data_IF_492212746422
#
_entry.id   IF_492212746422
#
_cell.length_a   1.000
_cell.length_b   1.000
_cell.length_c   1.000
_cell.angle_alpha   90.00
_cell.angle_beta   90.00
_cell.angle_gamma   90.00
#
_symmetry.space_group_name_H-M   'P 1'
#
loop_
_entity.id
_entity.type
_entity.pdbx_description
1 polymer ?
#
# COMPACT_ATOMS: atom_id res chain seq x y z
N UNK A 1 5.49 3.01 -14.68
CA UNK A 1 7.02 3.51 -14.77
C UNK A 1 8.05 2.42 -15.11
N UNK A 2 9.31 3.26 -15.65
CA UNK A 2 9.93 2.17 -16.38
C UNK A 2 10.89 1.48 -15.90
N UNK A 3 11.50 0.43 -16.27
CA UNK A 3 12.03 -0.60 -15.45
C UNK A 3 13.43 0.16 -14.28
N UNK A 4 13.92 1.14 -15.45
CA UNK A 4 15.20 2.28 -14.97
C UNK A 4 14.73 2.94 -13.89
N UNK A 5 13.62 3.80 -13.43
CA UNK A 5 13.44 3.90 -12.70
C UNK A 5 12.81 3.40 -11.54
N UNK A 6 12.14 2.00 -11.38
CA UNK A 6 11.84 0.98 -10.54
C UNK A 6 13.34 0.25 -10.02
N UNK A 7 14.23 0.09 -10.55
CA UNK A 7 15.24 -0.29 -10.27
C UNK A 7 15.99 1.07 -9.50
N UNK A 8 15.99 2.28 -9.79
CA UNK A 8 16.68 3.08 -9.00
C UNK A 8 16.24 3.30 -7.63
N UNK A 9 14.66 3.30 -7.54
CA UNK A 9 13.94 3.43 -6.36
C UNK A 9 14.25 2.62 -5.14
N UNK A 10 14.42 0.86 -5.87
CA UNK A 10 14.92 -0.40 -5.16
C UNK A 10 16.57 0.03 -4.83
N UNK A 11 17.09 0.65 -5.33
CA UNK A 11 18.39 1.19 -5.27
C UNK A 11 18.53 1.83 -3.97
N UNK A 12 18.27 3.17 -4.29
CA UNK A 12 18.02 4.26 -2.93
C UNK A 12 17.37 3.67 -1.88
N UNK A 13 16.50 3.04 -2.28
CA UNK A 13 15.88 2.43 -0.57
C UNK A 13 17.17 1.41 0.40
N UNK A 14 17.75 0.39 -1.14
CA UNK A 14 18.60 -0.08 -0.46
C UNK A 14 19.92 0.47 0.79
N UNK A 15 20.42 1.49 -0.15
CA UNK A 15 21.30 2.53 0.17
C UNK A 15 21.30 3.51 1.17
N UNK A 16 19.37 3.78 1.12
CA UNK A 16 19.31 4.32 1.87
C UNK A 16 17.64 4.26 2.85
N UNK A 17 17.41 2.79 3.52
CA UNK A 17 15.85 2.79 3.89
C UNK A 17 15.65 3.12 4.91
N UNK A 18 16.37 4.67 5.41
CA UNK A 18 15.64 5.94 6.00
C UNK A 18 14.66 7.10 5.22
N UNK A 19 13.37 6.41 5.24
CA UNK A 19 12.63 7.68 4.76
C UNK A 19 12.25 9.36 5.76
N UNK A 20 12.24 9.98 4.83
CA UNK A 20 11.60 11.03 5.57
C UNK A 20 10.35 11.72 5.72
N UNK A 21 9.40 10.93 6.79
CA UNK A 21 8.50 11.41 6.33
C UNK A 21 8.01 12.75 6.75
N UNK A 22 6.91 12.76 5.70
CA UNK A 22 5.88 14.46 5.65
C UNK A 22 5.10 14.56 6.97
N UNK A 23 4.65 13.50 7.44
CA UNK A 23 4.35 13.60 8.85
C UNK A 23 4.59 12.34 9.93
N UNK A 24 5.51 13.29 10.86
CA UNK A 24 6.62 12.20 11.77
C UNK A 24 5.42 11.51 12.52
N UNK A 25 4.15 11.80 13.03
CA UNK A 25 3.62 11.00 14.08
C UNK A 25 3.08 9.62 13.52
N UNK A 26 2.65 9.50 11.92
CA UNK A 26 2.41 8.02 11.64
C UNK A 26 3.51 7.39 11.41
N UNK A 27 4.94 8.05 11.14
CA UNK A 27 6.09 6.94 11.54
C UNK A 27 6.17 6.56 12.93
N UNK A 28 6.09 6.96 14.11
CA UNK A 28 5.88 7.02 15.22
C UNK A 28 4.83 5.52 15.55
N UNK A 29 3.81 5.67 14.95
CA UNK A 29 2.76 4.59 15.00
C UNK A 29 3.12 3.47 14.73
N UNK A 30 3.88 3.05 13.20
CA UNK A 30 4.81 1.92 12.54
C UNK A 30 5.79 1.29 13.76
N UNK A 31 6.34 2.77 14.00
CA UNK A 31 7.65 1.90 15.36
C UNK A 31 7.14 1.88 16.66
N UNK A 32 5.73 1.92 17.35
CA UNK A 32 5.51 1.30 18.36
C UNK A 32 4.83 0.14 18.07
N UNK A 33 4.47 -0.07 16.72
CA UNK A 33 3.44 -1.36 16.96
C UNK A 33 4.37 -2.19 16.86
N UNK A 34 4.37 -3.41 18.08
CA UNK A 34 5.12 -4.37 18.70
C UNK A 34 4.78 -5.35 17.82
N UNK A 35 4.01 -5.80 16.81
CA UNK A 35 3.94 -6.68 16.25
C UNK A 35 5.13 -6.86 14.78
N UNK A 36 4.96 -5.77 14.59
CA UNK A 36 5.52 -5.09 12.93
C UNK A 36 7.14 -4.89 13.49
N UNK A 37 7.30 -4.35 14.65
CA UNK A 37 9.26 -4.53 15.10
C UNK A 37 10.08 -5.33 14.97
N UNK A 38 9.28 -6.80 15.17
CA UNK A 38 10.35 -8.06 14.66
C UNK A 38 10.45 -8.11 13.42
N UNK A 39 9.50 -7.77 12.85
CA UNK A 39 9.37 -7.74 10.74
C UNK A 39 9.96 -7.39 10.38
N UNK A 40 9.93 -5.60 10.57
CA UNK A 40 9.72 -4.44 9.37
C UNK A 40 10.88 -3.34 10.23
N UNK A 41 11.49 -3.69 11.55
CA UNK A 41 12.60 -3.36 11.99
C UNK A 41 14.00 -3.71 11.91
N UNK A 42 15.17 -3.79 11.16
CA UNK A 42 16.08 -4.48 11.42
C UNK A 42 16.65 -3.61 12.61
N UNK A 43 18.39 -4.19 12.91
CA UNK A 43 18.79 -3.10 14.58
C UNK A 43 18.64 -1.69 14.22
N UNK A 44 19.04 -1.42 13.11
CA UNK A 44 19.38 0.24 12.97
C UNK A 44 18.14 0.84 12.91
N UNK A 45 16.72 0.08 13.11
CA UNK A 45 15.32 1.49 13.08
C UNK A 45 15.20 1.51 11.42
N UNK A 46 15.80 0.85 10.57
CA UNK A 46 15.22 0.82 9.44
C UNK A 46 13.85 0.17 8.71
N UNK A 47 13.31 0.85 8.22
CA UNK A 47 11.77 0.87 8.27
C UNK A 47 11.48 -0.71 7.02
N UNK A 48 12.41 -1.09 6.71
CA UNK A 48 12.08 -2.26 5.80
C UNK A 48 11.49 -2.12 4.73
N UNK A 49 10.14 -3.28 4.34
CA UNK A 49 9.05 -2.73 3.07
C UNK A 49 8.63 -1.33 2.88
N UNK A 50 7.95 -1.05 4.40
CA UNK A 50 6.95 0.50 4.39
C UNK A 50 8.11 1.14 3.86
N UNK A 51 9.63 1.83 3.88
CA UNK A 51 10.52 2.61 3.22
C UNK A 51 10.22 2.23 1.76
N UNK A 52 10.37 1.09 1.31
CA UNK A 52 9.91 0.69 -0.24
C UNK A 52 8.50 1.37 -0.76
N UNK A 53 7.43 0.83 -0.16
CA UNK A 53 6.44 0.93 -0.24
C UNK A 53 6.14 2.71 -0.83
N UNK A 54 6.55 3.53 0.64
CA UNK A 54 6.54 5.03 0.40
C UNK A 54 7.62 5.48 -0.06
N UNK A 55 8.86 5.02 -1.02
CA UNK A 55 9.32 5.58 -1.74
C UNK A 55 8.41 6.08 -3.80
N UNK A 56 8.28 3.90 -3.56
CA UNK A 56 7.34 3.69 -4.59
C UNK A 56 6.18 4.99 -4.78
N UNK A 57 5.34 5.01 -3.91
CA UNK A 57 4.59 5.74 -3.85
C UNK A 57 4.58 7.22 -4.63
N UNK A 58 5.80 8.10 -3.59
CA UNK A 58 6.25 9.23 -3.87
C UNK A 58 6.10 9.39 -5.04
N UNK A 59 6.68 8.44 -5.95
CA UNK A 59 7.16 8.27 -7.66
C UNK A 59 6.00 7.73 -8.55
N UNK A 60 4.83 7.62 -7.87
CA UNK A 60 3.57 7.32 -8.95
C UNK A 60 2.21 8.36 -8.80
N UNK A 61 1.75 8.60 -9.82
CA UNK A 61 0.62 9.30 -10.26
C UNK A 61 -0.60 8.44 -10.32
N UNK A 62 -1.67 8.66 -9.81
CA UNK A 62 -2.79 7.61 -9.97
C UNK A 62 -3.31 7.12 -9.35
N UNK A 63 -4.19 5.66 -9.55
CA UNK A 63 -4.91 4.79 -8.67
C UNK A 63 -4.05 3.76 -8.17
N UNK A 64 -3.62 4.10 -6.60
CA UNK A 64 -2.76 2.73 -5.92
C UNK A 64 -3.90 1.87 -5.22
N UNK A 65 -3.73 0.92 -5.45
CA UNK A 65 -4.46 -0.56 -5.13
C UNK A 65 -3.86 -1.20 -4.03
N UNK A 66 -4.33 -1.25 -2.60
CA UNK A 66 -3.36 -1.95 -1.36
C UNK A 66 -4.07 -2.97 -1.31
N UNK A 67 -4.03 -4.69 -1.35
CA UNK A 67 -5.20 -6.12 -1.09
C UNK A 67 -4.81 -6.36 0.37
N UNK A 68 -5.34 -6.79 1.23
CA UNK A 68 -4.83 -6.90 2.71
C UNK A 68 -4.48 -5.33 3.52
N UNK A 69 -5.48 -4.84 4.08
CA UNK A 69 -4.96 -3.95 4.98
C UNK A 69 -4.85 -3.80 6.30
N UNK A 70 -5.22 -5.25 6.94
CA UNK A 70 -5.22 -5.58 8.35
C UNK A 70 -5.96 -4.19 9.21
N UNK A 71 -4.78 -4.06 9.78
CA UNK A 71 -4.49 -2.82 10.97
C UNK A 71 -4.31 -2.00 10.55
N UNK A 72 -4.04 -1.68 9.39
CA UNK A 72 -3.66 0.30 8.43
C UNK A 72 -2.80 0.25 8.20
N UNK A 73 -1.40 -0.75 8.59
CA UNK A 73 -0.10 0.24 8.94
C UNK A 73 0.43 0.90 7.07
N UNK A 74 0.31 -0.53 6.37
CA UNK A 74 0.66 -0.32 4.50
C UNK A 74 0.00 1.39 4.40
N UNK A 75 -1.49 1.34 4.90
CA UNK A 75 -1.90 2.83 4.32
C UNK A 75 -1.12 3.91 4.67
N UNK A 76 -0.85 3.74 6.40
CA UNK A 76 -0.15 4.86 6.75
C UNK A 76 1.53 5.78 5.51
N UNK A 77 1.71 4.37 5.60
CA UNK A 77 2.98 4.39 4.03
C UNK A 77 2.42 5.11 2.93
N UNK A 78 1.95 4.74 2.75
CA UNK A 78 1.12 4.77 1.07
C UNK A 78 1.00 6.71 1.03
N UNK A 79 -0.44 7.16 2.49
CA UNK A 79 -0.73 7.92 2.90
C UNK A 79 0.18 9.24 2.82
N UNK A 80 1.17 8.85 3.47
CA UNK A 80 2.07 9.98 3.80
C UNK A 80 3.10 10.50 2.48
N UNK A 81 3.16 9.51 1.70
CA UNK A 81 3.75 9.78 0.10
C UNK A 81 2.59 10.14 -0.76
N UNK A 82 1.37 10.01 -0.55
CA UNK A 82 0.14 10.27 -1.70
C UNK A 82 -0.03 11.84 -2.10
N UNK A 83 0.37 11.79 -3.62
CA UNK A 83 0.41 12.92 -4.49
C UNK A 83 -1.55 13.15 -4.36
N UNK A 84 -1.33 14.70 -4.57
CA UNK A 84 -2.20 15.03 -5.08
C UNK A 84 -3.42 14.89 -5.77
N UNK A 85 -2.53 14.40 -6.59
CA UNK A 85 -3.15 13.82 -7.98
C UNK A 85 -3.65 12.38 -8.17
N UNK A 86 -3.46 11.98 -6.82
CA UNK A 86 -3.79 9.96 -6.19
C UNK A 86 -4.53 9.83 -5.07
N UNK A 87 -5.14 8.44 -5.72
CA UNK A 87 -5.78 7.85 -4.95
C UNK A 87 -5.47 6.59 -4.52
N UNK A 88 -5.68 6.46 -2.65
CA UNK A 88 -5.60 5.34 -2.72
C UNK A 88 -6.65 4.32 -2.19
N UNK A 89 -6.94 2.77 -3.09
CA UNK A 89 -8.10 2.23 -2.82
C UNK A 89 -7.39 1.19 -1.67
N UNK A 90 -7.80 0.76 -0.58
CA UNK A 90 -7.66 -0.37 0.24
C UNK A 90 -8.26 -1.48 0.42
N UNK A 91 -8.08 -2.28 0.29
CA UNK A 91 -9.24 -3.71 0.48
C UNK A 91 -8.96 -4.82 1.48
N UNK A 92 -9.84 -4.85 2.77
CA UNK A 92 -9.79 -6.27 3.41
C UNK A 92 -11.21 -6.90 3.46
N UNK A 93 -10.93 -7.85 3.79
CA UNK A 93 -12.24 -8.73 4.31
C UNK A 93 -12.44 -8.39 5.54
N UNK A 94 -12.03 -8.05 6.27
CA UNK A 94 -12.10 -7.62 7.54
C UNK A 94 -12.05 -6.40 8.01
N UNK A 95 -13.03 -5.48 9.21
CA UNK A 95 -13.32 -4.42 9.17
C UNK A 95 -12.02 -3.85 10.62
N UNK A 96 -10.70 -3.85 9.88
CA UNK A 96 -10.26 -3.56 11.30
C UNK A 96 -8.72 -2.36 10.72
N UNK A 97 -8.76 -1.56 11.04
CA UNK A 97 -8.43 -0.65 10.33
C UNK A 97 -7.54 0.26 11.48
N UNK A 98 -7.28 0.07 12.63
CA UNK A 98 -7.30 0.21 14.07
C UNK A 98 -6.22 1.33 14.19
N UNK A 99 -5.25 1.52 13.16
CA UNK A 99 -3.78 2.67 13.09
C UNK A 99 -4.76 3.71 12.43
N UNK A 100 -5.44 3.51 11.61
CA UNK A 100 -6.03 4.22 10.77
C UNK A 100 -6.77 5.57 11.57
N UNK A 101 -6.56 6.76 11.33
CA UNK A 101 -6.81 8.22 12.18
C UNK A 101 -7.96 8.97 11.60
N UNK A 102 -8.66 9.62 11.92
CA UNK A 102 -9.94 10.22 11.72
C UNK A 102 -9.46 11.32 10.39
N UNK A 103 -8.28 12.09 10.28
CA UNK A 103 -7.77 12.19 9.37
C UNK A 103 -7.67 11.91 8.09
N UNK A 104 -6.98 10.93 7.93
CA UNK A 104 -6.50 9.68 7.05
C UNK A 104 -8.32 9.00 6.32
N UNK A 105 -9.12 8.31 7.19
CA UNK A 105 -10.39 8.04 6.78
C UNK A 105 -11.08 9.07 6.15
N UNK A 106 -11.05 10.48 6.44
CA UNK A 106 -11.79 11.71 5.77
C UNK A 106 -11.15 11.92 4.46
N UNK A 107 -9.96 11.57 4.30
CA UNK A 107 -9.32 12.27 3.02
C UNK A 107 -10.20 11.76 1.63
N UNK A 108 -10.51 12.57 0.71
CA UNK A 108 -11.59 12.30 -0.25
C UNK A 108 -10.14 11.36 -1.45
N UNK A 109 -9.19 11.28 -0.97
CA UNK A 109 -8.15 10.40 -2.00
C UNK A 109 -7.81 8.92 -1.37
N UNK A 110 -8.51 8.84 -0.12
CA UNK A 110 -8.41 7.41 0.25
C UNK A 110 -9.71 7.23 0.39
N UNK A 111 -9.83 5.70 -0.01
CA UNK A 111 -10.82 4.96 -0.25
C UNK A 111 -10.85 3.23 0.44
N UNK A 112 -11.66 3.50 1.78
CA UNK A 112 -11.13 2.16 2.46
C UNK A 112 -12.32 1.39 2.34
N UNK A 113 -12.23 -0.04 2.07
CA UNK A 113 -12.92 -0.69 1.02
C UNK A 113 -12.92 -2.08 2.20
N UNK A 114 -13.73 -2.00 2.94
CA UNK A 114 -13.75 -3.51 4.75
C UNK A 114 -15.12 -4.36 3.64
N UNK A 115 -14.50 -5.49 4.18
CA UNK A 115 -15.76 -6.91 3.57
C UNK A 115 -15.08 -6.95 2.39
N UNK A 116 -14.23 -6.74 1.73
CA UNK A 116 -14.00 -6.84 0.44
C UNK A 116 -13.13 -7.69 0.27
N UNK A 117 -13.85 -8.84 -0.32
CA UNK A 117 -12.36 -9.84 -1.02
C UNK A 117 -11.93 -9.62 -2.31
N UNK A 118 -10.35 -9.96 -2.04
CA UNK A 118 -9.80 -9.53 -3.41
C UNK A 118 -9.98 -10.34 -4.70
N UNK A 119 -11.02 -11.73 -4.88
CA UNK A 119 -11.21 -11.94 -5.56
C UNK A 119 -12.52 -12.24 -6.00
N UNK A 120 -13.32 -11.26 -5.33
CA UNK A 120 -14.64 -10.62 -6.06
C UNK A 120 -14.84 -10.46 -7.19
N UNK A 121 -14.71 -10.98 -8.26
CA UNK A 121 -14.36 -10.05 -9.93
C UNK A 121 -15.70 -9.30 -9.77
N UNK A 122 -16.80 -9.67 -9.57
CA UNK A 122 -18.35 -8.82 -9.96
C UNK A 122 -17.97 -6.87 -8.97
N UNK A 123 -17.49 -7.24 -8.10
CA UNK A 123 -17.21 -6.42 -7.15
C UNK A 123 -16.12 -5.43 -7.42
N UNK A 124 -15.11 -6.08 -7.71
CA UNK A 124 -13.28 -5.28 -8.71
C UNK A 124 -14.08 -4.82 -9.93
N UNK A 125 -14.72 -5.27 -10.81
CA UNK A 125 -15.53 -4.73 -11.92
C UNK A 125 -16.01 -3.46 -11.63
N UNK A 126 -16.84 -3.75 -11.00
CA UNK A 126 -17.81 -2.52 -10.54
C UNK A 126 -16.95 -1.21 -10.15
N UNK A 127 -16.25 -1.62 -9.08
CA UNK A 127 -15.22 -0.64 -8.33
C UNK A 127 -14.54 -0.17 -9.49
N UNK A 128 -13.21 -1.08 -9.97
CA UNK A 128 -12.47 -0.19 -10.39
C UNK A 128 -12.59 -0.44 -12.16
N UNK A 129 -14.25 -0.53 -12.89
CA UNK A 129 -14.87 -0.22 -14.07
C UNK A 129 -14.27 1.25 -14.81
N UNK A 130 -13.18 0.98 -15.63
CA UNK A 130 -12.45 1.94 -16.70
C UNK A 130 -11.41 2.93 -15.88
N UNK A 131 -10.84 2.38 -14.99
CA UNK A 131 -10.02 2.94 -14.50
C UNK A 131 -8.82 2.22 -14.19
N UNK A 132 -7.70 3.15 -14.74
CA UNK A 132 -6.11 2.96 -15.07
C UNK A 132 -5.98 2.80 -13.53
N UNK A 133 -5.03 1.37 -13.20
CA UNK A 133 -4.39 1.10 -12.04
C UNK A 133 -3.29 1.60 -12.05
N UNK A 134 -2.12 2.40 -11.37
CA UNK A 134 -0.58 2.88 -11.44
C UNK A 134 0.20 1.48 -10.76
N UNK A 135 -0.34 1.58 -9.56
CA UNK A 135 0.40 0.28 -8.62
C UNK A 135 -0.65 -0.58 -8.05
N UNK A 136 -0.26 -1.63 -7.79
CA UNK A 136 -0.95 -2.88 -7.02
C UNK A 136 0.00 -3.37 -6.18
N UNK A 137 -0.45 -3.23 -4.93
CA UNK A 137 0.57 -3.55 -3.28
C UNK A 137 0.10 -5.18 -2.73
N UNK A 138 -0.05 -6.37 -2.67
CA UNK A 138 -0.93 -7.37 -2.39
C UNK A 138 0.34 -7.56 -1.31
N UNK A 139 -0.72 -7.54 0.08
CA UNK A 139 -0.17 -8.18 1.34
C UNK A 139 -1.54 -8.90 2.15
N UNK A 140 -2.19 -9.76 1.20
CA UNK A 140 -3.01 -10.40 2.04
C UNK A 140 -2.80 -11.66 2.68
N UNK A 141 -3.34 -13.07 2.06
CA UNK A 141 -2.62 -14.76 2.30
C UNK A 141 -1.70 -15.01 2.49
N UNK A 142 -0.49 -15.13 2.84
CA UNK A 142 0.77 -15.23 1.80
C UNK A 142 0.50 -16.62 1.53
N UNK A 143 -0.24 -17.17 0.75
CA UNK A 143 -0.12 -18.54 0.01
C UNK A 143 -0.32 -18.21 -1.10
N UNK A 144 0.94 -19.07 -2.18
CA UNK A 144 0.99 -19.63 -3.96
C UNK A 144 -0.43 -19.14 -4.04
N UNK A 145 -1.49 -20.39 -3.81
CA UNK A 145 -2.33 -20.35 -4.88
C UNK A 145 -3.32 -18.71 -4.52
N UNK A 146 -3.38 -18.34 -3.33
CA UNK A 146 -4.28 -16.91 -3.20
C UNK A 146 -3.42 -15.96 -4.11
N UNK A 147 -2.06 -15.79 -4.17
CA UNK A 147 -1.44 -14.70 -4.43
C UNK A 147 -1.17 -15.17 -6.04
N UNK A 148 -1.30 -15.96 -6.52
CA UNK A 148 -1.37 -16.69 -8.13
C UNK A 148 -2.69 -15.88 -8.76
N UNK A 149 -3.43 -16.39 -8.00
CA UNK A 149 -5.13 -16.20 -8.12
C UNK A 149 -5.87 -14.11 -8.71
N UNK A 150 -5.09 -13.46 -7.38
CA UNK A 150 -4.64 -12.20 -7.16
C UNK A 150 -4.23 -11.87 -8.47
N UNK A 151 -2.64 -12.25 -8.48
CA UNK A 151 -2.04 -11.65 -10.04
C UNK A 151 -2.34 -11.85 -11.37
N UNK A 152 -3.31 -12.97 -11.36
CA UNK A 152 -3.93 -13.11 -12.62
C UNK A 152 -4.88 -12.09 -12.90
N UNK A 153 -5.83 -12.05 -11.45
CA UNK A 153 -7.58 -11.11 -11.70
C UNK A 153 -6.59 -9.50 -11.57
N UNK A 154 -5.71 -8.93 -10.86
CA UNK A 154 -5.40 -7.68 -11.48
C UNK A 154 -4.31 -7.72 -11.96
N UNK A 155 -4.08 -8.31 -12.76
CA UNK A 155 -2.88 -7.98 -13.69
C UNK A 155 -3.33 -6.25 -14.86
N UNK A 156 -2.05 -5.95 -15.05
CA UNK A 156 -2.20 -4.52 -15.61
C UNK A 156 -2.47 -4.98 -17.07
N UNK A 157 -2.71 -6.06 -17.81
CA UNK A 157 -3.30 -5.94 -18.96
C UNK A 157 -4.97 -5.57 -18.77
N UNK A 158 -5.69 -6.15 -17.31
CA UNK A 158 -7.06 -5.83 -17.45
C UNK A 158 -7.03 -4.08 -16.54
N UNK A 159 -6.23 -3.78 -16.12
CA UNK A 159 -6.19 -2.25 -15.64
C UNK A 159 -5.11 -1.63 -15.96
N UNK A 160 -5.07 -0.99 -17.92
CA UNK A 160 -4.54 -0.70 -18.04
C UNK A 160 -3.73 0.74 -17.62
#
# INVERSE_FOLDING_TARGET
MNNTTLEKIISDTKSSPYIKWNDESLADLIRNDNVYNVFIFNKDGNHGYFSLLHNLTSNIEGIIVELGNREGLGILSIYDALSENSKLYTLDIVDDVRFVNDKIKSDSRVHILNDFNSLDVDRIEKTFEKKSISMIFLDTIHTYEQVLEEFKLWSIEKYP
#
